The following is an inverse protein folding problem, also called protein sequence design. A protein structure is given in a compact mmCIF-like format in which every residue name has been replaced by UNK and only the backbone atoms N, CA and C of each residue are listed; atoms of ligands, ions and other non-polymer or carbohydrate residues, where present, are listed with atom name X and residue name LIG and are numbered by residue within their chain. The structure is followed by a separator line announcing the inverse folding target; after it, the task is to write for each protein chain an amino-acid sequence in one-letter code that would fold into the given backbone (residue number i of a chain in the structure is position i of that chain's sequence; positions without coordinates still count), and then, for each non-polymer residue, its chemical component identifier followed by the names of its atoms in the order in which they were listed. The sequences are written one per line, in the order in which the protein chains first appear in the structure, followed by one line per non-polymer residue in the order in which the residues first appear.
data_IF_586567607492
#
_entry.id   IF_586567607492
#
_cell.length_a   1.000
_cell.length_b   1.000
_cell.length_c   1.000
_cell.angle_alpha   90.00
_cell.angle_beta   90.00
_cell.angle_gamma   90.00
#
_symmetry.space_group_name_H-M   'P 1'
#
loop_
_entity.id
_entity.type
_entity.pdbx_description
1 polymer ?
#
# COMPACT_ATOMS: atom_id res chain seq x y z
N UNK A 1 28.47 -93.36 -20.07
CA UNK A 1 27.25 -93.19 -21.04
C UNK A 1 26.68 -91.80 -20.91
N UNK A 2 27.37 -91.01 -22.24
CA UNK A 2 26.66 -89.60 -22.44
C UNK A 2 26.36 -88.41 -21.60
N UNK A 3 27.43 -87.61 -21.82
CA UNK A 3 27.62 -85.85 -21.54
C UNK A 3 26.39 -85.36 -22.69
N UNK A 4 25.44 -84.63 -21.70
CA UNK A 4 24.81 -83.36 -22.79
C UNK A 4 24.87 -82.28 -21.85
N UNK A 5 24.59 -81.27 -22.32
CA UNK A 5 24.88 -79.80 -21.50
C UNK A 5 23.55 -79.07 -21.29
N UNK A 6 22.84 -78.63 -20.49
CA UNK A 6 21.85 -78.23 -20.15
C UNK A 6 21.91 -76.96 -19.82
N UNK A 7 21.83 -75.53 -20.99
CA UNK A 7 21.67 -74.62 -20.76
C UNK A 7 20.98 -73.86 -20.02
N UNK A 8 22.08 -72.57 -19.12
CA UNK A 8 21.44 -72.26 -17.97
C UNK A 8 20.67 -70.70 -18.43
N UNK A 9 19.73 -70.70 -18.87
CA UNK A 9 18.85 -69.37 -19.26
C UNK A 9 18.12 -68.69 -17.20
N UNK A 10 19.18 -67.88 -17.56
CA UNK A 10 18.47 -66.70 -16.65
C UNK A 10 17.64 -66.11 -17.25
N UNK A 11 16.25 -65.95 -16.51
CA UNK A 11 15.39 -65.36 -16.76
C UNK A 11 15.58 -63.97 -15.84
N UNK A 12 15.33 -63.09 -16.68
CA UNK A 12 15.50 -61.80 -16.27
C UNK A 12 14.21 -61.30 -15.77
N UNK A 13 14.05 -61.13 -15.08
CA UNK A 13 12.17 -60.40 -14.57
C UNK A 13 12.59 -58.79 -14.64
N UNK A 14 12.14 -58.80 -15.64
CA UNK A 14 11.55 -57.08 -15.74
C UNK A 14 10.64 -56.38 -14.64
N UNK A 15 11.20 -55.65 -13.90
CA UNK A 15 10.44 -54.84 -12.67
C UNK A 15 9.72 -54.10 -13.19
N UNK A 16 8.73 -53.41 -13.71
CA UNK A 16 7.64 -52.96 -14.40
C UNK A 16 7.93 -51.76 -13.30
N UNK A 17 8.93 -50.27 -13.16
CA UNK A 17 8.80 -49.21 -12.57
C UNK A 17 7.57 -48.24 -13.54
N UNK A 18 6.46 -47.68 -12.81
CA UNK A 18 6.44 -46.65 -13.70
C UNK A 18 7.62 -45.66 -14.06
N UNK A 19 7.73 -45.28 -15.44
CA UNK A 19 8.57 -44.23 -16.06
C UNK A 19 7.83 -43.07 -15.67
N UNK A 20 7.87 -42.62 -14.80
CA UNK A 20 8.20 -41.06 -14.94
C UNK A 20 8.86 -40.36 -16.16
N UNK A 21 8.27 -39.70 -16.91
CA UNK A 21 9.29 -39.17 -18.08
C UNK A 21 9.53 -37.80 -17.84
N UNK A 22 10.86 -37.99 -17.71
CA UNK A 22 11.36 -36.95 -17.79
C UNK A 22 12.34 -36.92 -18.98
N UNK A 23 11.38 -35.55 -19.15
CA UNK A 23 11.85 -34.86 -20.97
C UNK A 23 12.91 -33.75 -20.39
N UNK A 24 14.00 -33.76 -20.28
CA UNK A 24 15.22 -32.72 -20.19
C UNK A 24 15.68 -32.81 -21.53
N UNK A 25 14.99 -32.16 -22.51
CA UNK A 25 15.27 -31.81 -24.30
C UNK A 25 15.08 -29.70 -23.81
N UNK A 26 16.36 -29.54 -23.57
CA UNK A 26 16.91 -27.81 -23.79
C UNK A 26 17.14 -27.82 -25.34
N UNK A 27 15.69 -27.30 -25.83
CA UNK A 27 16.30 -26.71 -27.13
C UNK A 27 14.92 -24.84 -26.77
N UNK A 28 15.40 -23.85 -26.48
CA UNK A 28 15.57 -22.57 -26.86
C UNK A 28 14.39 -21.83 -26.67
N UNK A 29 14.21 -21.27 -25.42
CA UNK A 29 13.48 -20.06 -25.01
C UNK A 29 12.28 -19.94 -25.78
N UNK A 30 11.12 -20.32 -24.94
CA UNK A 30 9.36 -19.73 -25.31
C UNK A 30 9.00 -19.73 -23.47
N UNK A 31 8.95 -18.02 -23.47
CA UNK A 31 8.07 -17.98 -22.70
C UNK A 31 6.81 -18.58 -22.30
N UNK A 32 6.30 -18.58 -21.20
CA UNK A 32 5.06 -19.40 -21.05
C UNK A 32 4.00 -18.53 -21.83
N UNK A 33 3.09 -18.35 -22.77
CA UNK A 33 2.58 -17.05 -23.77
C UNK A 33 1.86 -16.78 -22.39
N UNK A 34 1.80 -15.41 -22.43
CA UNK A 34 2.00 -14.18 -21.54
C UNK A 34 0.51 -14.37 -21.11
N UNK A 35 0.25 -15.15 -19.65
CA UNK A 35 -1.35 -15.64 -18.90
C UNK A 35 -1.79 -15.19 -18.01
N UNK A 36 -1.32 -13.04 -18.06
CA UNK A 36 -2.03 -12.39 -18.02
C UNK A 36 -2.36 -10.81 -18.67
N UNK A 37 -2.80 -10.08 -18.21
CA UNK A 37 -2.85 -9.02 -18.74
C UNK A 37 -3.09 -7.93 -17.85
N UNK A 38 -2.21 -6.53 -17.97
CA UNK A 38 -2.30 -5.11 -17.29
C UNK A 38 -3.65 -4.20 -17.99
N UNK A 39 -4.39 -3.84 -16.99
CA UNK A 39 -5.36 -3.29 -17.36
C UNK A 39 -5.46 -1.76 -16.65
N UNK A 40 -4.98 -0.52 -17.28
CA UNK A 40 -4.97 0.58 -16.35
C UNK A 40 -5.78 1.63 -17.22
N UNK A 41 -6.74 2.22 -17.10
CA UNK A 41 -7.91 2.95 -17.42
C UNK A 41 -7.97 4.23 -16.49
N UNK A 42 -7.21 5.65 -17.00
CA UNK A 42 -6.90 6.62 -16.18
C UNK A 42 -7.56 8.00 -17.17
N UNK A 43 -7.26 9.47 -16.21
CA UNK A 43 -7.32 10.51 -17.04
C UNK A 43 -6.63 11.18 -17.20
N UNK A 44 -6.30 12.25 -18.06
CA UNK A 44 -5.04 13.00 -18.20
C UNK A 44 -5.16 14.50 -17.86
N UNK A 45 -5.76 14.75 -16.29
CA UNK A 45 -6.40 16.16 -16.32
C UNK A 45 -7.50 16.33 -16.67
N UNK A 46 -8.63 15.62 -16.78
CA UNK A 46 -9.70 15.87 -16.94
C UNK A 46 -11.21 15.04 -16.02
N UNK A 47 -12.52 15.44 -16.55
CA UNK A 47 -12.99 14.24 -15.52
C UNK A 47 -12.88 12.37 -16.17
N UNK A 48 -12.85 11.60 -15.54
CA UNK A 48 -12.54 10.28 -16.23
C UNK A 48 -14.22 9.93 -16.98
N UNK A 49 -13.80 8.83 -17.97
CA UNK A 49 -14.79 8.48 -18.45
C UNK A 49 -15.69 7.63 -17.88
N UNK A 50 -16.29 7.40 -16.83
CA UNK A 50 -17.72 6.44 -16.13
C UNK A 50 -17.91 5.44 -17.18
N UNK A 51 -17.87 5.58 -18.23
CA UNK A 51 -18.85 4.29 -19.26
C UNK A 51 -17.87 4.03 -19.49
N UNK A 52 -16.34 4.06 -20.39
CA UNK A 52 -15.56 3.20 -20.44
C UNK A 52 -14.63 2.61 -19.21
N UNK A 53 -14.96 3.24 -17.93
CA UNK A 53 -14.85 2.21 -16.72
C UNK A 53 -15.79 1.34 -16.15
N UNK A 54 -17.06 1.29 -16.46
CA UNK A 54 -18.30 0.60 -17.05
C UNK A 54 -17.85 -0.49 -17.53
N UNK A 55 -17.52 0.02 -19.13
CA UNK A 55 -17.27 -0.84 -19.89
C UNK A 55 -16.14 -2.17 -19.82
N UNK A 56 -15.14 -1.61 -18.89
CA UNK A 56 -14.00 -2.57 -18.96
C UNK A 56 -14.44 -3.54 -17.39
N UNK A 57 -15.38 -3.13 -16.72
CA UNK A 57 -15.49 -3.57 -15.68
C UNK A 57 -16.72 -4.83 -16.21
N UNK A 58 -17.68 -4.16 -16.70
CA UNK A 58 -18.57 -5.38 -17.75
C UNK A 58 -17.93 -6.16 -18.18
N UNK A 59 -17.08 -5.95 -19.17
CA UNK A 59 -16.00 -6.97 -19.63
C UNK A 59 -15.67 -8.08 -19.23
N UNK A 60 -14.95 -7.27 -18.00
CA UNK A 60 -13.80 -8.65 -16.88
C UNK A 60 -15.04 -9.54 -16.32
N UNK A 61 -16.04 -9.19 -15.95
CA UNK A 61 -17.39 -9.86 -15.06
C UNK A 61 -17.87 -10.51 -16.22
N UNK A 62 -18.02 -10.54 -17.30
CA UNK A 62 -18.12 -11.59 -18.33
C UNK A 62 -17.20 -12.45 -18.34
N UNK A 63 -15.80 -12.45 -18.51
CA UNK A 63 -14.62 -13.12 -18.48
C UNK A 63 -14.56 -13.95 -17.88
N UNK A 64 -14.61 -13.25 -16.41
CA UNK A 64 -15.15 -14.37 -15.39
C UNK A 64 -15.58 -15.68 -14.99
N UNK A 65 -17.36 -15.14 -15.77
CA UNK A 65 -18.56 -15.78 -15.75
C UNK A 65 -18.37 -16.61 -17.24
N UNK A 66 -17.42 -16.92 -17.80
CA UNK A 66 -17.37 -18.00 -19.03
C UNK A 66 -16.04 -18.20 -18.40
N UNK A 67 -15.34 -18.58 -17.56
CA UNK A 67 -14.08 -19.00 -17.01
C UNK A 67 -12.84 -19.02 -18.16
N UNK A 68 -12.87 -17.07 -18.81
CA UNK A 68 -11.86 -17.19 -19.72
C UNK A 68 -11.07 -16.21 -18.53
N UNK A 69 -11.20 -15.55 -17.43
CA UNK A 69 -10.54 -15.13 -16.16
C UNK A 69 -10.82 -15.86 -14.95
N UNK A 70 -9.81 -16.33 -14.66
CA UNK A 70 -10.14 -16.86 -13.21
C UNK A 70 -9.60 -15.43 -11.89
N UNK A 71 -8.50 -15.24 -12.08
CA UNK A 71 -7.41 -14.43 -11.45
C UNK A 71 -8.09 -12.71 -11.64
N UNK A 72 -8.62 -11.79 -11.06
CA UNK A 72 -8.58 -10.53 -11.54
C UNK A 72 -8.11 -10.04 -10.09
N UNK A 73 -6.93 -9.30 -10.50
CA UNK A 73 -6.76 -8.50 -8.91
C UNK A 73 -6.37 -6.76 -9.62
N UNK A 74 -7.16 -6.04 -8.53
CA UNK A 74 -7.53 -4.64 -8.52
C UNK A 74 -6.28 -4.17 -7.37
N UNK A 75 -5.38 -3.13 -8.76
CA UNK A 75 -4.54 -2.06 -7.65
C UNK A 75 -4.89 -1.01 -7.50
N UNK A 76 -5.61 -0.54 -8.09
CA UNK A 76 -6.16 0.83 -7.33
C UNK A 76 -8.19 0.90 -8.38
N UNK A 77 -8.98 1.72 -7.44
CA UNK A 77 -9.16 1.91 -6.31
C UNK A 77 -9.06 0.51 -5.13
N UNK A 78 -8.01 0.75 -4.39
CA UNK A 78 -8.57 -0.03 -2.95
C UNK A 78 -7.90 0.52 -1.69
N UNK A 79 -9.04 0.22 -0.60
CA UNK A 79 -8.39 0.70 0.42
C UNK A 79 -7.39 -0.02 0.80
N UNK A 80 -6.48 1.34 1.66
CA UNK A 80 -4.94 0.72 1.64
C UNK A 80 -3.95 0.45 0.66
N UNK A 81 -4.45 0.77 -0.53
CA UNK A 81 -3.48 0.68 -1.96
C UNK A 81 -2.81 2.25 -2.30
N UNK A 82 -2.13 2.27 -3.68
CA UNK A 82 -1.26 3.38 -3.76
C UNK A 82 -2.67 4.45 -4.01
N UNK A 83 -2.60 5.82 -3.87
CA UNK A 83 -3.21 6.56 -3.77
C UNK A 83 -3.85 6.83 -5.93
N UNK A 84 -5.42 6.67 -6.00
CA UNK A 84 -5.76 6.74 -7.14
C UNK A 84 -5.21 7.99 -7.94
N UNK A 85 -4.48 8.53 -8.46
CA UNK A 85 -4.48 9.86 -9.58
C UNK A 85 -5.45 9.43 -10.63
N UNK A 86 -6.61 10.09 -10.55
CA UNK A 86 -7.74 10.74 -11.15
C UNK A 86 -8.74 9.71 -11.31
N UNK A 87 -8.88 8.79 -10.35
CA UNK A 87 -9.86 7.91 -10.09
C UNK A 87 -10.74 7.12 -10.74
N UNK A 88 -9.04 6.20 -11.41
CA UNK A 88 -9.20 5.33 -12.72
C UNK A 88 -8.85 3.85 -11.79
N UNK A 89 -9.10 2.80 -12.72
CA UNK A 89 -8.73 1.68 -13.07
C UNK A 89 -7.38 1.17 -12.84
N UNK A 90 -6.69 0.54 -11.80
CA UNK A 90 -5.33 -0.27 -12.29
C UNK A 90 -5.68 -1.25 -12.01
N UNK A 91 -5.34 -2.49 -12.48
CA UNK A 91 -6.16 -3.97 -12.54
C UNK A 91 -4.93 -4.78 -13.16
N UNK A 92 -5.08 -5.89 -13.28
CA UNK A 92 -4.51 -7.18 -14.02
C UNK A 92 -5.92 -8.37 -13.46
N UNK A 93 -5.77 -8.84 -14.90
CA UNK A 93 -6.30 -9.88 -15.02
C UNK A 93 -5.70 -11.28 -15.49
N UNK A 94 -5.32 -12.73 -15.43
CA UNK A 94 -5.09 -13.96 -15.37
C UNK A 94 -5.99 -14.86 -16.53
N UNK A 95 -5.75 -15.64 -17.56
CA UNK A 95 -6.73 -15.93 -18.24
C UNK A 95 -6.66 -17.45 -17.08
N UNK A 96 -8.04 -18.23 -17.18
CA UNK A 96 -8.45 -19.61 -15.88
C UNK A 96 -7.94 -20.33 -16.57
N UNK A 97 -7.77 -21.21 -15.67
CA UNK A 97 -7.21 -22.82 -15.44
C UNK A 97 -7.66 -23.60 -17.03
N UNK A 98 -8.88 -23.56 -17.46
CA UNK A 98 -9.60 -23.60 -18.12
C UNK A 98 -9.85 -23.06 -19.94
N UNK A 99 -9.10 -21.89 -19.73
CA UNK A 99 -9.27 -21.22 -20.89
C UNK A 99 -8.22 -21.33 -21.89
N UNK A 100 -8.48 -21.04 -23.27
CA UNK A 100 -7.87 -21.75 -24.34
C UNK A 100 -6.98 -20.30 -24.80
N UNK A 101 -5.88 -20.07 -25.30
CA UNK A 101 -5.01 -18.52 -25.77
C UNK A 101 -6.02 -17.79 -27.06
N UNK A 102 -7.04 -18.45 -27.34
CA UNK A 102 -7.66 -17.76 -28.20
C UNK A 102 -8.46 -17.26 -27.53
N UNK A 103 -9.33 -17.88 -26.71
CA UNK A 103 -10.74 -17.31 -25.94
C UNK A 103 -9.57 -15.82 -24.65
N UNK A 104 -8.49 -15.74 -24.39
CA UNK A 104 -8.26 -15.09 -23.51
C UNK A 104 -7.42 -13.96 -24.21
N UNK A 105 -6.88 -14.38 -25.91
CA UNK A 105 -6.72 -13.56 -26.56
C UNK A 105 -8.02 -12.61 -27.17
N UNK A 106 -8.90 -13.26 -27.63
CA UNK A 106 -9.95 -12.45 -27.87
C UNK A 106 -10.91 -11.42 -26.62
N UNK A 107 -10.36 -11.97 -25.08
CA UNK A 107 -10.71 -11.18 -24.18
C UNK A 107 -9.87 -10.02 -24.48
N UNK A 108 -9.11 -9.96 -24.51
CA UNK A 108 -7.74 -8.79 -24.38
C UNK A 108 -8.07 -8.11 -25.54
N UNK A 109 -9.01 -8.16 -26.99
CA UNK A 109 -9.12 -7.70 -28.17
C UNK A 109 -10.42 -6.66 -27.65
N UNK A 110 -11.16 -7.94 -27.22
CA UNK A 110 -12.21 -6.46 -26.65
C UNK A 110 -11.93 -5.69 -25.54
N UNK A 111 -10.56 -5.74 -24.89
CA UNK A 111 -10.33 -4.69 -23.71
C UNK A 111 -9.71 -3.73 -24.71
N UNK A 112 -9.03 -3.67 -25.62
CA UNK A 112 -8.74 -2.84 -26.78
C UNK A 112 -9.21 -2.24 -27.41
N UNK A 113 -10.76 -2.90 -28.02
CA UNK A 113 -11.59 -2.18 -29.01
C UNK A 113 -12.06 -1.38 -27.77
N UNK A 114 -11.94 -0.69 -26.49
CA UNK A 114 -13.02 -0.32 -25.66
C UNK A 114 -12.00 1.39 -25.92
N UNK A 115 -12.97 2.32 -26.58
CA UNK A 115 -12.85 3.95 -27.54
C UNK A 115 -13.17 4.84 -25.89
N UNK A 116 -12.40 4.95 -25.35
CA UNK A 116 -12.21 6.36 -24.23
C UNK A 116 -12.40 7.53 -24.75
N UNK A 117 -13.70 8.61 -24.27
CA UNK A 117 -13.56 9.76 -24.30
C UNK A 117 -12.51 10.88 -24.44
N UNK A 118 -12.13 11.52 -25.10
CA UNK A 118 -10.77 12.74 -25.11
C UNK A 118 -10.77 12.95 -23.32
N UNK A 119 -9.58 12.68 -23.15
CA UNK A 119 -8.86 13.22 -21.70
C UNK A 119 -9.07 11.91 -20.85
N UNK A 120 -9.04 10.57 -21.23
CA UNK A 120 -9.11 9.41 -20.77
C UNK A 120 -8.82 8.41 -21.64
N UNK A 121 -7.91 7.40 -21.24
CA UNK A 121 -6.83 6.53 -21.75
C UNK A 121 -7.30 5.37 -20.74
N UNK A 122 -6.90 4.51 -21.74
CA UNK A 122 -6.77 3.15 -21.53
C UNK A 122 -5.89 1.91 -21.94
N UNK A 123 -4.63 1.58 -21.47
CA UNK A 123 -4.05 1.13 -21.82
C UNK A 123 -3.72 -0.37 -21.52
N UNK A 124 -3.49 -1.49 -22.29
CA UNK A 124 -3.85 -3.13 -21.64
C UNK A 124 -2.55 -4.00 -22.11
N UNK A 125 -1.50 -4.07 -21.66
CA UNK A 125 -0.40 -5.14 -21.59
C UNK A 125 -0.45 -5.80 -21.01
N UNK A 126 0.05 -7.15 -21.99
CA UNK A 126 0.70 -8.27 -21.78
C UNK A 126 1.48 -8.42 -20.58
N UNK A 127 1.17 -9.31 -19.93
CA UNK A 127 2.37 -9.39 -18.52
C UNK A 127 2.47 -11.63 -18.48
N UNK A 128 3.16 -12.03 -17.68
CA UNK A 128 3.36 -13.37 -17.71
C UNK A 128 1.67 -13.86 -16.55
N UNK A 129 1.63 -13.05 -15.20
CA UNK A 129 1.37 -13.42 -14.18
C UNK A 129 0.76 -12.03 -13.68
N UNK A 130 -0.18 -12.07 -12.89
CA UNK A 130 -0.77 -10.80 -11.88
C UNK A 130 0.37 -10.67 -11.01
N UNK A 131 0.69 -9.66 -10.24
CA UNK A 131 1.26 -9.40 -9.25
C UNK A 131 0.54 -9.79 -8.27
N UNK A 132 1.02 -10.60 -7.56
CA UNK A 132 -0.12 -11.08 -6.47
C UNK A 132 -0.04 -9.70 -5.37
N UNK A 133 -1.69 -9.68 -4.77
CA UNK A 133 -2.27 -8.56 -4.24
C UNK A 133 -1.70 -9.10 -2.84
N UNK A 134 -0.39 -9.10 -2.72
CA UNK A 134 0.36 -8.94 -1.58
C UNK A 134 0.66 -7.88 -0.68
N UNK A 135 -0.69 -7.66 -0.14
CA UNK A 135 -0.22 -7.41 1.42
C UNK A 135 1.21 -7.92 1.19
N UNK A 136 2.61 -7.44 0.68
CA UNK A 136 3.78 -8.06 0.96
C UNK A 136 3.44 -7.78 2.50
N UNK A 137 3.96 -8.74 2.99
CA UNK A 137 2.81 -8.99 4.74
C UNK A 137 3.74 -7.39 5.14
N UNK A 138 2.36 -6.92 5.31
CA UNK A 138 2.86 -5.25 5.93
C UNK A 138 4.04 -5.37 7.30
N UNK A 139 4.90 -5.60 6.65
CA UNK A 139 5.93 -5.90 7.86
C UNK A 139 5.91 -5.06 9.00
N UNK A 140 5.55 -5.55 10.14
CA UNK A 140 5.12 -5.47 11.57
C UNK A 140 6.10 -4.16 12.21
N UNK A 141 5.88 -3.12 12.04
CA UNK A 141 7.11 -2.07 12.29
C UNK A 141 6.14 -1.64 13.98
N UNK A 142 7.79 -0.57 14.85
CA UNK A 142 7.58 0.18 16.08
C UNK A 142 7.55 -1.17 17.04
N UNK A 143 6.66 -1.19 17.66
CA UNK A 143 6.55 -2.29 19.32
C UNK A 143 7.92 -2.08 19.77
N UNK A 144 8.28 -2.59 20.80
CA UNK A 144 8.89 -3.07 21.91
C UNK A 144 10.78 -2.34 21.46
N UNK A 145 10.68 -3.42 20.20
CA UNK A 145 11.98 -3.74 19.54
C UNK A 145 12.31 -2.53 18.42
N UNK A 146 11.46 -1.49 18.91
CA UNK A 146 11.44 -0.43 17.60
C UNK A 146 11.45 -0.31 15.74
N UNK A 147 10.96 -2.01 15.20
CA UNK A 147 11.39 -2.76 14.37
C UNK A 147 11.20 -1.48 12.82
N UNK A 148 12.09 -0.90 12.21
CA UNK A 148 12.08 -0.26 11.41
C UNK A 148 11.33 -0.94 10.15
N UNK A 149 10.81 -0.71 8.79
CA UNK A 149 10.27 -1.07 7.80
C UNK A 149 11.45 -1.34 6.93
N UNK A 150 11.46 -3.12 6.07
CA UNK A 150 12.55 -3.30 5.79
C UNK A 150 13.20 -2.48 4.33
N UNK A 151 12.19 -1.63 3.80
CA UNK A 151 12.46 -0.76 2.73
C UNK A 151 12.22 0.67 3.26
N UNK A 152 13.64 1.59 2.59
CA UNK A 152 13.63 2.74 2.83
C UNK A 152 12.66 3.64 2.17
N UNK A 153 11.98 2.86 1.19
CA UNK A 153 10.73 3.65 0.48
C UNK A 153 9.60 3.66 1.58
N UNK A 154 9.47 3.01 2.85
CA UNK A 154 8.37 2.48 3.12
C UNK A 154 8.30 3.18 4.73
N UNK A 155 7.01 3.39 5.28
CA UNK A 155 7.00 4.03 6.54
C UNK A 155 6.44 3.52 7.62
N UNK A 156 6.30 3.59 8.83
CA UNK A 156 5.28 2.83 9.96
C UNK A 156 4.48 3.54 10.05
N UNK A 157 3.20 2.97 9.68
CA UNK A 157 1.88 3.17 9.49
C UNK A 157 0.93 2.54 11.04
N UNK A 158 0.61 3.74 12.90
CA UNK A 158 0.44 3.20 13.32
C UNK A 158 -1.32 3.54 13.70
N UNK A 159 -1.86 3.93 12.60
CA UNK A 159 -3.10 3.86 12.28
C UNK A 159 -3.51 5.63 13.49
N UNK A 160 -4.20 5.95 13.09
CA UNK A 160 -4.28 7.88 13.78
C UNK A 160 -4.70 7.12 15.25
N UNK A 161 -3.48 8.81 16.29
CA UNK A 161 -3.53 8.93 17.83
C UNK A 161 -3.02 7.55 18.50
N UNK A 162 -2.14 6.82 17.48
CA UNK A 162 -1.64 5.29 18.34
C UNK A 162 0.29 5.76 18.43
N UNK A 163 0.65 6.43 17.55
CA UNK A 163 2.00 6.83 17.84
C UNK A 163 2.45 7.51 18.94
N UNK A 164 1.76 7.29 19.77
CA UNK A 164 1.86 7.83 21.71
C UNK A 164 2.09 6.92 22.28
N UNK A 165 1.12 6.00 21.98
CA UNK A 165 0.98 4.60 23.09
C UNK A 165 2.17 3.82 23.24
N UNK A 166 3.09 3.42 24.01
CA UNK A 166 4.29 2.71 24.43
C UNK A 166 4.05 1.57 23.51
N UNK A 167 5.45 1.31 22.96
CA UNK A 167 5.00 -0.01 22.08
C UNK A 167 3.97 -0.34 21.31
N UNK A 168 3.41 0.84 20.24
CA UNK A 168 2.68 0.65 19.51
C UNK A 168 2.88 -0.07 18.20
N UNK A 169 2.37 -0.99 17.84
CA UNK A 169 3.07 -1.49 16.66
C UNK A 169 1.89 -1.00 15.01
N UNK A 170 2.69 -0.84 13.91
CA UNK A 170 2.31 -0.51 12.83
C UNK A 170 2.61 -1.40 11.74
N UNK A 171 1.94 -1.17 10.81
CA UNK A 171 2.22 -1.70 9.48
C UNK A 171 3.00 -0.81 8.37
N UNK A 172 3.79 -1.56 7.98
CA UNK A 172 4.64 -0.88 6.54
C UNK A 172 4.27 -0.98 5.67
N UNK A 173 3.64 0.81 5.33
CA UNK A 173 3.21 1.33 4.29
C UNK A 173 3.79 1.88 3.00
N UNK A 174 3.87 1.84 1.90
CA UNK A 174 4.94 2.49 1.23
C UNK A 174 4.51 4.04 1.08
N UNK A 175 5.47 4.96 1.36
CA UNK A 175 5.74 6.54 1.22
C UNK A 175 5.59 6.75 -0.20
N UNK A 176 4.05 7.69 -0.50
CA UNK A 176 3.73 8.50 -1.88
C UNK A 176 4.91 9.38 -2.45
N UNK A 177 5.20 9.13 -3.81
CA UNK A 177 5.89 9.91 -4.52
C UNK A 177 5.42 11.35 -4.80
N UNK A 178 3.89 11.41 -5.08
CA UNK A 178 3.28 12.44 -5.70
C UNK A 178 2.03 12.97 -4.58
N UNK A 179 1.85 13.74 -3.83
CA UNK A 179 0.86 14.29 -2.99
C UNK A 179 0.35 15.76 -3.72
N UNK A 180 -1.38 15.26 -3.84
CA UNK A 180 -2.06 16.47 -4.61
C UNK A 180 -1.91 17.97 -2.90
N UNK A 181 -2.30 19.12 -3.78
CA UNK A 181 -2.30 20.35 -3.06
C UNK A 181 -3.44 20.86 -2.24
N UNK A 182 -4.17 19.46 -2.24
CA UNK A 182 -5.12 20.00 -1.71
C UNK A 182 -5.09 20.03 0.15
N UNK A 183 -6.02 21.27 0.91
CA UNK A 183 -5.08 21.62 2.18
C UNK A 183 -6.12 21.19 3.24
N UNK A 184 -6.37 19.51 3.54
CA UNK A 184 -6.63 19.34 4.92
C UNK A 184 -5.67 18.25 5.91
N UNK A 185 -5.44 19.80 6.94
CA UNK A 185 -4.65 19.41 7.45
C UNK A 185 -4.43 18.28 8.49
N UNK A 186 -2.94 17.73 8.79
CA UNK A 186 -2.97 16.87 9.84
C UNK A 186 -1.72 16.76 11.18
N UNK A 187 -1.82 16.52 12.32
CA UNK A 187 -0.87 16.90 13.14
C UNK A 187 -0.05 15.28 12.88
N UNK A 188 1.02 15.03 12.15
CA UNK A 188 1.92 14.27 12.20
C UNK A 188 2.50 13.90 13.80
N UNK A 189 2.95 12.47 14.25
CA UNK A 189 3.85 12.28 14.87
C UNK A 189 5.09 12.74 15.72
N UNK A 190 5.40 13.61 14.78
CA UNK A 190 6.80 14.01 15.03
C UNK A 190 6.21 15.51 15.08
N UNK A 191 4.86 15.76 15.75
CA UNK A 191 4.36 17.22 16.11
C UNK A 191 4.25 18.45 15.15
N UNK A 192 4.53 18.00 13.67
CA UNK A 192 3.99 18.93 12.97
C UNK A 192 3.01 18.79 12.02
N UNK A 193 2.38 20.09 11.59
CA UNK A 193 1.13 19.73 10.86
C UNK A 193 1.36 19.57 9.16
N UNK A 194 1.03 18.78 8.81
CA UNK A 194 0.90 18.36 7.44
C UNK A 194 -0.23 19.00 6.74
N UNK A 195 0.11 19.43 5.04
CA UNK A 195 -0.83 20.08 4.80
C UNK A 195 -1.82 19.26 3.90
N UNK A 196 -1.96 17.81 3.57
CA UNK A 196 -2.74 16.72 3.96
C UNK A 196 -1.84 15.18 4.81
N UNK A 197 -2.61 13.97 4.55
CA UNK A 197 -2.64 13.04 4.92
C UNK A 197 -0.72 12.03 4.27
N UNK A 198 -1.28 12.75 2.69
CA UNK A 198 -0.12 12.26 1.98
C UNK A 198 1.11 12.84 2.10
N UNK A 199 1.23 13.98 2.27
CA UNK A 199 2.39 14.92 2.44
C UNK A 199 3.25 14.16 3.97
N UNK A 200 2.49 14.17 5.19
CA UNK A 200 2.69 13.15 6.27
C UNK A 200 3.11 12.16 5.31
N UNK A 201 2.54 10.80 5.15
CA UNK A 201 2.94 9.43 4.54
C UNK A 201 4.01 10.01 3.54
N UNK A 202 4.37 10.94 2.60
CA UNK A 202 5.66 10.81 1.85
C UNK A 202 6.86 10.97 2.61
N UNK A 203 6.62 12.18 3.69
CA UNK A 203 7.74 12.33 4.88
C UNK A 203 8.03 11.03 5.47
N UNK A 204 7.30 9.76 5.75
CA UNK A 204 7.46 8.82 6.00
C UNK A 204 6.73 9.25 7.37
N UNK A 205 5.55 10.13 7.97
CA UNK A 205 5.43 10.08 9.14
C UNK A 205 3.91 9.77 9.24
N UNK A 206 3.54 9.23 10.54
CA UNK A 206 2.44 8.58 11.12
C UNK A 206 1.60 9.85 11.71
N UNK A 207 0.14 9.76 11.52
CA UNK A 207 -0.30 10.81 12.06
C UNK A 207 -1.45 10.55 13.25
N UNK A 208 -1.03 11.65 14.03
CA UNK A 208 -1.06 11.77 15.79
C UNK A 208 -2.84 11.95 15.44
N UNK A 209 -3.28 13.29 15.10
CA UNK A 209 -4.34 13.64 14.68
C UNK A 209 -5.10 14.31 13.65
N UNK A 210 -6.23 14.15 13.59
CA UNK A 210 -6.71 15.43 11.70
C UNK A 210 -6.85 16.55 12.95
N UNK A 211 -6.65 17.49 11.67
CA UNK A 211 -6.27 18.88 11.77
C UNK A 211 -5.04 19.22 12.11
N UNK A 212 -4.31 20.64 12.19
CA UNK A 212 -3.08 20.94 12.66
C UNK A 212 -2.97 20.47 13.99
N UNK A 213 -1.37 20.63 14.36
CA UNK A 213 -1.15 20.74 15.75
C UNK A 213 -1.01 21.74 16.22
N UNK A 214 -1.81 21.58 17.70
CA UNK A 214 -1.66 22.48 18.73
C UNK A 214 -0.48 23.03 18.98
N UNK A 215 0.33 23.75 18.55
CA UNK A 215 1.41 24.58 19.58
C UNK A 215 0.77 24.73 21.26
N UNK A 216 1.74 23.91 21.26
CA UNK A 216 2.48 23.37 23.21
C UNK A 216 2.33 24.83 23.24
N UNK A 217 1.55 25.73 23.66
CA UNK A 217 2.10 26.98 24.45
C UNK A 217 1.95 26.27 26.27
N UNK A 218 2.88 26.20 26.91
CA UNK A 218 3.16 26.67 28.28
C UNK A 218 2.16 27.63 28.42
N UNK A 219 0.96 27.56 28.84
CA UNK A 219 0.20 28.46 29.54
C UNK A 219 0.79 29.21 30.58
N UNK A 220 1.25 28.12 31.91
CA UNK A 220 1.70 28.69 33.17
C UNK A 220 3.35 29.23 32.95
N UNK A 221 3.24 30.22 33.76
CA UNK A 221 4.77 30.07 34.26
C UNK A 221 4.77 30.73 35.68
N UNK A 222 6.15 31.27 36.29
CA UNK A 222 6.26 31.15 37.59
C UNK A 222 5.92 30.29 38.36
N UNK A 223 5.15 30.44 40.02
CA UNK A 223 5.19 29.50 40.49
C UNK A 223 6.14 29.31 41.38
N UNK A 224 6.45 28.24 42.72
CA UNK A 224 7.56 28.10 43.52
C UNK A 224 8.24 27.52 42.64
N UNK A 225 8.48 27.26 41.59
CA UNK A 225 9.87 26.61 40.61
C UNK A 225 9.96 27.54 39.56
N UNK A 226 9.52 28.97 39.80
CA UNK A 226 10.04 30.14 38.95
C UNK A 226 10.12 29.89 37.67
N UNK A 227 8.82 29.24 37.07
CA UNK A 227 9.09 28.36 35.54
C UNK A 227 8.66 29.83 34.58
N UNK A 228 10.27 29.94 33.89
CA UNK A 228 10.20 30.90 32.93
C UNK A 228 8.84 30.87 31.37
N UNK A 229 8.65 31.84 31.10
CA UNK A 229 8.03 31.81 29.63
C UNK A 229 9.47 31.40 28.26
N UNK A 230 8.33 30.87 27.50
CA UNK A 230 9.33 30.89 25.92
C UNK A 230 9.79 32.19 25.69
N UNK A 231 10.51 32.48 24.79
CA UNK A 231 11.29 33.35 24.14
C UNK A 231 10.27 34.79 22.95
N UNK A 232 10.13 35.54 23.33
CA UNK A 232 9.17 36.59 23.34
C UNK A 232 7.65 36.68 24.08
N UNK A 233 8.07 36.01 25.09
CA UNK A 233 6.50 36.16 26.24
C UNK A 233 6.85 36.48 27.45
N UNK A 234 6.18 37.35 28.38
CA UNK A 234 5.93 37.61 29.12
C UNK A 234 5.10 37.07 30.07
N UNK A 235 5.51 36.97 31.51
CA UNK A 235 4.82 35.58 32.62
C UNK A 235 3.87 37.34 33.23
N UNK A 236 2.43 36.95 33.19
CA UNK A 236 1.59 38.10 33.79
C UNK A 236 1.22 36.69 34.58
N UNK A 237 0.62 37.86 36.06
CA UNK A 237 -0.10 37.27 37.11
C UNK A 237 -1.57 36.91 36.33
N UNK A 238 -2.02 35.44 36.62
CA UNK A 238 -3.35 35.02 36.49
C UNK A 238 -4.70 35.67 37.41
N UNK A 239 -5.31 36.38 36.72
CA UNK A 239 -6.26 37.08 37.18
C UNK A 239 -7.54 36.44 37.78
N UNK A 240 -7.56 34.96 37.56
CA UNK A 240 -8.70 33.93 38.18
C UNK A 240 -8.41 33.76 39.51
N UNK A 241 -7.22 33.56 39.77
CA UNK A 241 -6.97 33.52 41.34
C UNK A 241 -6.79 33.87 42.34
N UNK A 242 -6.47 34.01 43.23
CA UNK A 242 -6.53 34.68 44.69
C UNK A 242 -5.03 35.10 45.39
N UNK A 243 -4.14 35.04 44.45
CA UNK A 243 -2.48 34.91 44.55
C UNK A 243 -1.78 36.68 44.38
N UNK A 244 -1.86 37.22 45.23
CA UNK A 244 -1.49 38.30 44.74
C UNK A 244 -0.16 38.58 45.07
N UNK A 245 0.91 38.66 44.14
CA UNK A 245 2.21 38.44 44.25
C UNK A 245 2.62 39.85 45.13
N UNK A 246 2.09 40.97 45.08
CA UNK A 246 2.46 42.02 46.17
C UNK A 246 1.89 41.82 47.72
N UNK A 247 1.36 40.54 47.85
CA UNK A 247 1.13 40.58 49.16
C UNK A 247 1.28 39.33 50.07
N UNK A 248 2.19 38.12 49.11
CA UNK A 248 2.55 37.21 50.01
C UNK A 248 3.42 35.92 49.24
N UNK A 249 3.28 35.94 48.05
CA UNK A 249 4.36 34.98 47.28
C UNK A 249 5.40 35.82 46.60
N UNK A 250 6.35 34.92 46.61
CA UNK A 250 7.68 34.52 45.36
C UNK A 250 6.99 33.59 44.21
N UNK A 251 6.29 32.98 44.50
CA UNK A 251 5.65 31.44 44.70
C UNK A 251 4.21 31.73 43.30
N UNK A 252 3.87 32.71 43.21
CA UNK A 252 2.17 32.63 41.95
C UNK A 252 2.32 32.04 40.77
N UNK A 253 1.52 31.37 40.53
CA UNK A 253 1.56 31.16 38.74
C UNK A 253 1.17 32.03 38.22
N UNK A 254 1.57 31.61 36.94
CA UNK A 254 1.07 33.12 35.93
C UNK A 254 1.03 32.62 34.58
N UNK A 255 0.19 33.45 33.53
CA UNK A 255 0.10 32.90 32.11
C UNK A 255 1.27 33.43 31.19
N UNK A 256 1.59 32.90 30.53
CA UNK A 256 2.33 33.91 29.85
C UNK A 256 1.86 34.34 28.35
N UNK A 257 1.89 35.85 28.19
CA UNK A 257 1.37 36.60 27.07
C UNK A 257 2.29 36.93 25.90
N UNK A 258 2.31 37.57 25.07
CA UNK A 258 3.03 37.99 23.86
C UNK A 258 3.27 39.45 24.67
N UNK A 259 4.92 39.51 24.55
CA UNK A 259 5.38 40.75 24.85
C UNK A 259 5.10 41.95 24.14
#
# INVERSE_FOLDING_TARGET
MKILPYVLLIGAVALSAPAFAENDGDRGGDRPASRAVNISLGSTGGALDNAALKSVRKLVGKAITADTVDTFAVYSPRVGGPVPIEGGLSACAEAGFSSTPTQFNAFIKQLRDIRPKAGTFLNVELTDQCKPIDNAGSAVCGGIAGTACPDAKQFCDFDIGKCKVPDAQGTCKTKPSICTREFRPVCGCDGKTYGNACTAAAAGVSIEHEGECKKSEPKACGGIAGIPCPQGKTCIDDPSDDCDPKRGGADCPGICEPK
#
